data_IF_909377884681
#
_entry.id   IF_909377884681
#
_cell.length_a   1.000
_cell.length_b   1.000
_cell.length_c   1.000
_cell.angle_alpha   90.00
_cell.angle_beta   90.00
_cell.angle_gamma   90.00
#
_symmetry.space_group_name_H-M   'P 1'
#
loop_
_entity.id
_entity.type
_entity.pdbx_description
1 polymer ?
#
# COMPACT_ATOMS: atom_id res chain seq x y z
N UNK A 1 19.57 -16.65 6.06
CA UNK A 1 19.98 -15.19 5.91
C UNK A 1 18.39 -15.05 6.21
N UNK A 2 18.23 -14.14 7.62
CA UNK A 2 16.93 -12.90 7.78
C UNK A 2 16.83 -12.04 6.90
N UNK A 3 16.36 -11.72 5.98
CA UNK A 3 15.65 -10.48 5.00
C UNK A 3 15.58 -9.71 6.30
N UNK A 4 16.22 -8.69 6.29
CA UNK A 4 15.42 -7.56 6.82
C UNK A 4 14.71 -6.50 5.64
N UNK A 5 13.46 -6.56 6.15
CA UNK A 5 12.21 -6.93 4.94
C UNK A 5 11.62 -5.35 5.78
N UNK A 6 11.42 -4.04 5.19
CA UNK A 6 10.87 -2.78 5.80
C UNK A 6 9.52 -3.29 5.36
N UNK A 7 8.32 -2.54 6.25
CA UNK A 7 7.24 -2.94 5.96
C UNK A 7 7.14 -2.53 4.75
N UNK A 8 7.40 -1.19 4.44
CA UNK A 8 6.95 -0.07 3.13
C UNK A 8 7.39 -1.07 1.57
N UNK A 9 8.17 -2.05 1.89
CA UNK A 9 7.86 -2.92 0.77
C UNK A 9 7.36 -4.14 0.79
N UNK A 10 6.45 -4.56 1.56
CA UNK A 10 5.91 -5.49 1.94
C UNK A 10 4.39 -5.58 1.27
N UNK A 11 4.03 -6.56 0.36
CA UNK A 11 2.71 -6.54 -0.13
C UNK A 11 1.62 -6.42 0.42
N UNK A 12 1.81 -6.68 1.88
CA UNK A 12 0.67 -6.52 2.93
C UNK A 12 0.54 -5.66 3.56
N UNK A 13 1.71 -4.61 3.21
CA UNK A 13 1.32 -3.10 3.81
C UNK A 13 0.70 -1.84 2.63
N UNK A 14 -0.26 -1.66 3.55
CA UNK A 14 -1.28 -0.23 3.02
C UNK A 14 -0.67 0.79 3.66
N UNK A 15 -0.26 1.87 3.05
CA UNK A 15 0.30 3.07 3.57
C UNK A 15 -0.87 3.97 3.82
N UNK A 16 -0.72 5.06 4.95
CA UNK A 16 -1.66 5.76 5.08
C UNK A 16 -1.59 6.86 4.22
N UNK A 17 -2.72 7.55 3.39
CA UNK A 17 -2.61 8.92 2.13
C UNK A 17 -1.95 9.51 2.91
N UNK A 18 -1.79 10.12 4.07
CA UNK A 18 -1.50 11.36 4.80
C UNK A 18 0.16 10.94 5.23
N UNK A 19 0.27 9.80 5.65
CA UNK A 19 1.37 9.65 6.36
C UNK A 19 2.05 8.40 5.62
N UNK A 20 3.11 8.49 5.06
CA UNK A 20 3.59 7.33 3.95
C UNK A 20 4.42 6.75 5.16
N UNK A 21 5.03 6.95 6.25
CA UNK A 21 5.54 6.35 6.91
C UNK A 21 5.25 5.36 8.23
N UNK A 22 3.34 5.91 7.74
CA UNK A 22 2.26 5.01 8.89
C UNK A 22 1.45 3.91 7.97
N UNK A 23 1.36 2.77 8.25
CA UNK A 23 0.09 1.73 7.71
C UNK A 23 -0.51 1.07 8.29
N UNK A 24 -1.23 0.16 7.57
CA UNK A 24 -2.26 -0.81 8.07
C UNK A 24 -1.08 -2.45 7.30
N UNK A 25 -0.67 -3.25 8.51
CA UNK A 25 -0.59 -4.74 7.66
C UNK A 25 -1.43 -5.47 7.72
N UNK A 26 -2.36 -5.92 6.79
CA UNK A 26 -3.59 -6.28 6.37
C UNK A 26 -3.33 -7.92 6.81
N UNK A 27 -1.61 -8.41 7.01
CA UNK A 27 -2.12 -9.58 7.65
C UNK A 27 -1.87 -9.72 9.61
N UNK A 28 -1.25 -8.91 9.77
CA UNK A 28 -1.60 -8.78 11.45
C UNK A 28 -3.08 -7.58 11.60
N UNK A 29 -3.56 -7.11 10.44
CA UNK A 29 -4.69 -6.12 11.16
C UNK A 29 -4.42 -5.19 12.02
N UNK A 30 -3.09 -4.86 11.93
CA UNK A 30 -2.82 -4.07 12.72
C UNK A 30 -1.58 -2.53 12.07
N UNK A 31 -2.12 -1.34 12.44
CA UNK A 31 -0.98 -0.22 12.26
C UNK A 31 0.78 -0.63 12.52
N UNK A 32 1.49 -0.41 11.35
CA UNK A 32 2.70 -0.49 11.44
C UNK A 32 3.20 0.38 11.21
N UNK A 33 4.29 0.79 11.77
CA UNK A 33 5.37 2.41 10.81
C UNK A 33 6.31 1.64 10.60
N UNK A 34 7.10 1.82 9.07
CA UNK A 34 7.73 1.43 8.12
C UNK A 34 9.06 1.64 8.72
N UNK A 35 9.69 2.10 9.60
CA UNK A 35 11.18 2.12 10.63
C UNK A 35 11.40 1.49 11.93
N UNK A 36 10.10 0.92 12.30
CA UNK A 36 9.88 -0.03 13.80
C UNK A 36 10.43 -1.52 13.37
N UNK A 37 9.15 -2.13 12.68
CA UNK A 37 9.46 -3.60 12.13
C UNK A 37 10.18 -4.10 11.21
N UNK A 38 11.80 -3.43 11.27
CA UNK A 38 13.08 -4.28 10.38
C UNK A 38 12.72 -5.37 10.41
N UNK A 39 12.56 -6.17 10.85
CA UNK A 39 12.27 -7.80 10.87
C UNK A 39 11.04 -8.38 11.01
N UNK A 40 9.52 -7.90 10.17
CA UNK A 40 9.01 -8.76 9.57
C UNK A 40 9.10 -9.98 9.13
N UNK A 41 8.95 -11.44 9.63
CA UNK A 41 8.89 -12.62 9.47
C UNK A 41 8.21 -13.41 8.29
N UNK A 42 6.89 -12.62 8.08
CA UNK A 42 5.87 -12.39 7.06
C UNK A 42 6.03 -11.74 6.14
N UNK A 43 7.37 -11.20 6.18
CA UNK A 43 7.85 -9.47 4.82
C UNK A 43 7.66 -10.35 3.76
N UNK A 44 6.78 -10.21 2.19
CA UNK A 44 6.41 -10.57 1.26
C UNK A 44 6.86 -9.08 0.47
N UNK A 45 7.89 -9.67 -0.09
CA UNK A 45 8.73 -8.30 -1.27
C UNK A 45 7.61 -8.57 -2.45
N UNK A 46 7.25 -7.18 -2.39
CA UNK A 46 5.99 -6.47 -3.42
C UNK A 46 7.00 -6.85 -5.21
N UNK A 47 6.91 -7.97 -5.52
CA UNK A 47 7.45 -8.86 -6.84
C UNK A 47 6.83 -8.20 -8.01
N UNK A 48 7.72 -7.53 -8.96
CA UNK A 48 7.32 -7.02 -10.55
C UNK A 48 6.05 -8.10 -10.98
N UNK A 49 6.03 -9.57 -10.42
CA UNK A 49 5.33 -10.35 -11.46
C UNK A 49 3.72 -9.96 -10.73
N UNK A 50 3.93 -9.69 -9.47
CA UNK A 50 2.48 -9.46 -8.66
C UNK A 50 1.83 -8.26 -8.91
N UNK A 51 2.69 -7.45 -8.86
CA UNK A 51 2.06 -6.11 -9.31
C UNK A 51 1.50 -5.80 -10.69
N UNK A 52 2.27 -6.51 -11.66
CA UNK A 52 1.93 -6.92 -13.08
C UNK A 52 0.76 -7.66 -13.30
N UNK A 53 0.46 -8.66 -12.49
CA UNK A 53 -0.87 -9.02 -12.28
C UNK A 53 -2.58 -8.34 -11.71
N UNK A 54 -1.61 -7.44 -10.63
CA UNK A 54 -2.62 -6.74 -10.08
C UNK A 54 -2.80 -5.48 -10.79
N UNK A 55 -2.44 -5.02 -12.04
CA UNK A 55 -2.86 -4.26 -12.35
C UNK A 55 -3.46 -4.88 -13.75
N UNK A 56 -3.40 -6.07 -14.04
CA UNK A 56 -3.73 -6.83 -14.93
C UNK A 56 -5.30 -7.37 -14.58
N UNK A 57 -5.68 -7.28 -13.43
CA UNK A 57 -6.48 -7.75 -12.80
C UNK A 57 -7.54 -6.64 -12.04
N UNK A 58 -7.14 -5.63 -11.62
CA UNK A 58 -7.72 -4.05 -11.21
C UNK A 58 -7.61 -3.28 -12.01
N UNK A 59 -7.13 -3.19 -13.26
CA UNK A 59 -6.63 -2.06 -14.13
C UNK A 59 -6.11 -1.13 -14.14
N UNK A 60 -5.42 -0.41 -12.09
CA UNK A 60 -4.57 0.40 -11.93
C UNK A 60 -3.53 0.05 -10.49
N UNK A 61 -2.70 0.41 -10.10
CA UNK A 61 -2.33 0.81 -9.16
C UNK A 61 -1.74 1.99 -8.90
N UNK A 62 -1.59 2.47 -7.04
CA UNK A 62 -1.76 3.43 -6.52
C UNK A 62 -0.23 3.48 -6.22
N UNK A 63 0.97 5.04 -6.68
CA UNK A 63 2.03 5.12 -6.28
C UNK A 63 1.80 6.30 -5.28
N UNK A 64 2.13 5.53 -3.97
CA UNK A 64 2.15 6.37 -2.57
C UNK A 64 3.31 7.15 -2.48
N UNK A 65 4.49 7.05 -3.11
CA UNK A 65 5.15 8.09 -2.68
C UNK A 65 4.80 9.63 -4.45
N UNK A 66 4.17 9.22 -5.57
CA UNK A 66 3.92 10.33 -6.29
C UNK A 66 2.60 10.65 -6.50
N UNK A 67 1.66 9.99 -5.60
CA UNK A 67 0.34 10.53 -5.11
C UNK A 67 -1.05 10.16 -6.40
N UNK A 68 -0.15 9.16 -7.40
CA UNK A 68 -0.60 9.21 -8.97
C UNK A 68 -0.68 7.84 -9.15
N UNK A 69 -2.01 7.41 -9.89
CA UNK A 69 -2.10 6.20 -10.34
C UNK A 69 -1.14 5.82 -11.57
N UNK A 70 -1.30 4.23 -11.49
CA UNK A 70 -0.21 3.87 -12.33
C UNK A 70 -1.32 2.41 -12.78
N UNK A 71 -1.11 2.73 -14.65
CA UNK A 71 -2.05 1.90 -14.94
C UNK A 71 -1.35 1.19 -16.06
N UNK A 72 -0.41 1.34 -16.42
CA UNK A 72 0.56 0.60 -17.06
C UNK A 72 2.17 0.11 -16.58
N UNK A 73 2.46 -1.86 -17.10
CA UNK A 73 3.69 -1.66 -16.47
C UNK A 73 4.74 -0.89 -17.09
N UNK A 74 4.71 0.06 -17.95
CA UNK A 74 5.87 0.68 -18.29
C UNK A 74 5.63 2.03 -17.48
N UNK A 75 4.94 2.46 -17.01
CA UNK A 75 4.72 2.98 -15.63
C UNK A 75 5.10 2.40 -14.43
N UNK A 76 4.91 1.56 -14.01
CA UNK A 76 5.10 0.56 -13.19
C UNK A 76 6.62 0.68 -12.80
N UNK A 77 7.72 0.13 -13.91
CA UNK A 77 8.57 0.04 -13.86
C UNK A 77 9.46 1.37 -13.39
N UNK A 78 8.72 2.61 -13.80
CA UNK A 78 9.72 3.94 -13.70
C UNK A 78 9.27 3.88 -12.28
N UNK A 79 8.40 3.40 -11.31
CA UNK A 79 7.57 3.37 -9.95
C UNK A 79 8.47 2.05 -9.44
N UNK A 80 9.23 1.60 -9.40
CA UNK A 80 9.41 -0.01 -8.83
C UNK A 80 10.86 0.69 -7.45
N UNK A 81 11.24 1.90 -7.78
CA UNK A 81 12.01 2.38 -6.28
C UNK A 81 11.06 3.33 -5.50
N UNK A 82 9.18 3.53 -5.66
CA UNK A 82 8.27 3.93 -4.98
C UNK A 82 8.02 2.88 -4.50
N UNK A 83 6.99 3.88 -3.32
CA UNK A 83 5.74 2.75 -2.96
C UNK A 83 4.88 2.54 -3.38
N UNK A 84 4.08 1.19 -4.02
CA UNK A 84 3.28 1.32 -5.04
C UNK A 84 2.50 0.32 -4.18
N UNK A 85 1.41 0.56 -4.15
CA UNK A 85 -0.01 -0.42 -3.65
C UNK A 85 -0.84 -0.73 -4.72
N UNK A 86 -1.74 -1.94 -4.53
CA UNK A 86 -3.07 -2.55 -5.15
C UNK A 86 -4.56 -1.70 -4.39
N UNK A 87 -3.90 -0.65 -3.33
CA UNK A 87 -4.87 -0.27 -2.38
C UNK A 87 -4.25 1.29 -1.54
N UNK A 88 -5.71 1.58 -1.16
CA UNK A 88 -4.77 3.02 -0.53
C UNK A 88 -6.17 2.83 1.08
N UNK A 89 -5.22 2.89 2.04
CA UNK A 89 -6.59 3.37 3.53
C UNK A 89 -7.18 4.25 3.47
N UNK A 90 -7.91 4.02 2.08
CA UNK A 90 -9.49 5.54 2.19
C UNK A 90 -10.12 5.41 4.38
N UNK A 91 -9.75 6.36 4.44
CA UNK A 91 -10.45 6.49 5.81
C UNK A 91 -12.17 6.54 5.27
N UNK A 92 -12.84 5.58 5.40
CA UNK A 92 -14.49 5.41 5.29
C UNK A 92 -14.81 6.32 6.24
N UNK A 93 -14.94 7.24 5.77
CA UNK A 93 -15.61 8.39 6.66
C UNK A 93 -16.74 8.16 6.23
N UNK A 94 -17.61 7.62 7.02
CA UNK A 94 -18.29 6.71 7.71
C UNK A 94 -19.14 7.98 7.39
N UNK A 95 -20.45 8.18 6.14
CA UNK A 95 -21.43 9.13 5.91
C UNK A 95 -22.69 9.15 7.02
N UNK A 96 -22.10 9.16 8.04
CA UNK A 96 -23.03 10.27 8.94
C UNK A 96 -24.17 11.33 8.20
N UNK A 97 -24.50 11.29 7.33
CA UNK A 97 -26.22 11.68 6.96
C UNK A 97 -26.59 12.19 8.13
N UNK A 98 -26.30 12.97 8.98
CA UNK A 98 -27.35 13.23 10.41
C UNK A 98 -28.05 13.76 9.99
N UNK A 99 -29.27 13.17 9.59
CA UNK A 99 -30.83 13.93 9.56
C UNK A 99 -31.17 14.80 10.07
N UNK A 100 -30.84 16.17 9.71
CA UNK A 100 -31.51 17.49 10.33
C UNK A 100 -32.88 17.20 9.85
N UNK A 101 -33.67 16.82 10.67
CA UNK A 101 -35.11 16.62 11.07
C UNK A 101 -36.09 18.07 10.96
N UNK A 102 -36.67 18.88 10.49
CA UNK A 102 -37.47 20.49 10.66
C UNK A 102 -38.16 20.54 12.02
#
# INVERSE_FOLDING_TARGET
MRKKGFCEKCVYFIAHDIYGYLGLCVKKNALVTSTMDRSCKKFRDTSLKELEKLITEKGWLYCLTCKKPIYSFEELKEHLNDQVSSDFLSDDVASEEAPSAD
#
